data_IF_914598531014
#
_entry.id   IF_914598531014
#
_cell.length_a   1.000
_cell.length_b   1.000
_cell.length_c   1.000
_cell.angle_alpha   90.00
_cell.angle_beta   90.00
_cell.angle_gamma   90.00
#
_symmetry.space_group_name_H-M   'P 1'
#
loop_
_entity.id
_entity.type
_entity.pdbx_description
1 polymer ?
#
# COMPACT_ATOMS: atom_id res chain seq x y z
N UNK A 1 17.88 9.01 22.14
CA UNK A 1 19.01 9.00 21.37
C UNK A 1 18.67 8.37 19.91
N UNK A 2 18.89 9.19 18.90
CA UNK A 2 18.84 9.36 17.58
C UNK A 2 19.25 7.71 17.41
N UNK A 3 18.49 7.08 16.40
CA UNK A 3 19.30 5.83 16.07
C UNK A 3 20.11 5.99 14.60
N UNK A 4 21.15 5.30 14.55
CA UNK A 4 22.58 5.09 13.22
C UNK A 4 21.96 4.09 12.49
N UNK A 5 22.45 4.14 10.97
CA UNK A 5 22.11 2.90 10.60
C UNK A 5 23.41 3.03 10.19
N UNK A 6 24.02 1.93 9.45
CA UNK A 6 24.98 1.03 8.70
C UNK A 6 24.27 1.00 7.20
N UNK A 7 24.39 1.81 6.45
CA UNK A 7 23.90 1.57 4.96
C UNK A 7 25.18 0.81 3.77
N UNK A 8 24.91 -0.13 3.19
CA UNK A 8 25.87 -1.26 2.43
C UNK A 8 25.06 -0.64 1.14
N UNK A 9 25.67 0.15 0.17
CA UNK A 9 25.71 -0.41 -1.20
C UNK A 9 26.79 -0.66 -2.13
N UNK A 10 26.05 -2.04 -3.12
CA UNK A 10 27.07 -2.66 -3.83
C UNK A 10 26.06 -2.89 -5.63
N UNK A 11 27.09 -3.48 -6.60
CA UNK A 11 26.49 -3.31 -7.55
C UNK A 11 26.16 -4.74 -7.87
N UNK A 12 25.54 -5.77 -8.76
CA UNK A 12 25.03 -6.62 -9.26
C UNK A 12 25.03 -6.99 -10.61
N UNK A 13 25.95 -8.18 -11.02
CA UNK A 13 26.05 -8.25 -12.49
C UNK A 13 24.72 -8.99 -12.89
N UNK A 14 23.97 -10.13 -12.35
CA UNK A 14 22.84 -10.18 -12.92
C UNK A 14 21.68 -10.78 -11.70
N UNK A 15 20.12 -11.19 -12.18
CA UNK A 15 19.23 -11.01 -11.27
C UNK A 15 19.78 -12.14 -10.06
N UNK A 16 20.23 -13.52 -10.30
CA UNK A 16 20.16 -14.72 -9.40
C UNK A 16 21.47 -14.09 -8.67
N UNK A 17 22.38 -13.47 -8.56
CA UNK A 17 23.52 -12.93 -8.38
C UNK A 17 22.89 -11.72 -6.89
N UNK A 18 21.94 -11.12 -7.51
CA UNK A 18 21.31 -10.21 -6.40
C UNK A 18 20.38 -11.10 -5.69
N UNK A 19 19.71 -12.12 -6.08
CA UNK A 19 18.81 -12.52 -5.13
C UNK A 19 19.45 -13.32 -4.15
N UNK A 20 21.13 -14.36 -4.68
CA UNK A 20 21.42 -14.61 -3.47
C UNK A 20 22.17 -14.21 -2.39
N UNK A 21 22.64 -12.84 -2.63
CA UNK A 21 22.86 -11.75 -1.78
C UNK A 21 21.89 -11.33 -1.05
N UNK A 22 20.78 -10.86 -1.53
CA UNK A 22 19.80 -10.34 -0.54
C UNK A 22 19.43 -11.20 0.90
N UNK A 23 18.96 -12.50 -0.21
CA UNK A 23 19.37 -13.68 0.84
C UNK A 23 20.62 -13.72 2.10
N UNK A 24 21.52 -13.58 1.63
CA UNK A 24 22.46 -13.70 2.42
C UNK A 24 22.48 -12.36 3.60
N UNK A 25 22.24 -11.55 2.74
CA UNK A 25 22.61 -10.19 4.01
C UNK A 25 21.24 -9.98 4.79
N UNK A 26 20.31 -10.75 4.27
CA UNK A 26 18.76 -10.55 5.47
C UNK A 26 19.49 -11.88 6.45
N UNK A 27 19.62 -12.38 6.15
CA UNK A 27 20.08 -13.88 7.13
C UNK A 27 21.10 -13.07 8.30
N UNK A 28 21.99 -11.72 7.72
CA UNK A 28 22.90 -11.09 9.06
C UNK A 28 21.96 -10.33 9.46
N UNK A 29 20.98 -10.01 9.06
CA UNK A 29 19.89 -8.73 9.74
C UNK A 29 19.87 -7.62 9.32
N UNK A 30 20.45 -7.61 7.72
CA UNK A 30 19.95 -6.07 6.56
C UNK A 30 18.78 -6.20 6.17
N UNK A 31 18.00 -4.92 6.43
CA UNK A 31 16.77 -4.39 5.61
C UNK A 31 16.22 -3.41 4.65
N UNK A 32 15.53 -3.80 4.27
CA UNK A 32 15.00 -2.63 3.21
C UNK A 32 16.38 -2.85 1.85
N UNK A 33 15.81 -3.47 1.05
CA UNK A 33 16.67 -3.43 -0.39
C UNK A 33 16.57 -2.84 -1.49
N UNK A 34 16.87 -1.38 -1.57
CA UNK A 34 16.34 -0.54 -2.90
C UNK A 34 17.05 -1.11 -3.73
N UNK A 35 16.92 -1.32 -4.88
CA UNK A 35 17.55 -1.85 -6.64
C UNK A 35 17.07 0.08 -7.15
N UNK A 36 18.16 0.47 -7.71
CA UNK A 36 18.60 1.01 -8.26
C UNK A 36 18.74 0.78 -9.61
N UNK A 37 18.02 0.72 -10.76
CA UNK A 37 18.51 0.29 -12.17
C UNK A 37 19.67 1.06 -12.67
N UNK A 38 20.87 0.63 -13.43
CA UNK A 38 21.54 1.25 -13.39
C UNK A 38 21.42 2.02 -14.72
N UNK A 39 21.55 3.55 -14.51
CA UNK A 39 20.99 4.28 -15.48
C UNK A 39 21.68 4.37 -16.52
N UNK A 40 20.91 3.88 -17.37
CA UNK A 40 21.26 4.00 -19.27
C UNK A 40 20.12 5.55 -19.25
N UNK A 41 21.38 6.38 -19.89
CA UNK A 41 21.18 7.71 -19.73
C UNK A 41 19.85 8.47 -20.22
N UNK A 42 18.59 8.40 -19.77
CA UNK A 42 17.75 9.15 -19.85
C UNK A 42 16.67 9.67 -18.54
N UNK A 43 16.64 11.31 -18.11
CA UNK A 43 16.16 11.10 -16.80
C UNK A 43 14.52 11.21 -17.40
N UNK A 44 14.15 10.32 -16.65
CA UNK A 44 12.47 10.90 -16.05
C UNK A 44 12.23 10.40 -14.68
N UNK A 45 12.02 11.40 -14.18
CA UNK A 45 12.34 11.78 -12.66
C UNK A 45 10.56 10.44 -12.07
N UNK A 46 10.94 10.05 -10.74
CA UNK A 46 9.69 9.08 -9.88
C UNK A 46 9.71 8.16 -10.08
N UNK A 47 10.02 6.76 -9.17
CA UNK A 47 9.59 5.66 -9.00
C UNK A 47 10.18 5.34 -7.66
N UNK A 48 9.18 5.88 -6.42
CA UNK A 48 9.54 5.19 -5.44
C UNK A 48 8.18 3.70 -5.41
N UNK A 49 8.86 2.56 -5.49
CA UNK A 49 7.82 1.41 -5.44
C UNK A 49 8.81 0.48 -4.74
N UNK A 50 8.48 -0.04 -3.65
CA UNK A 50 8.19 -1.29 -3.05
C UNK A 50 9.04 -1.40 -1.87
N UNK A 51 8.55 -1.48 -0.79
CA UNK A 51 8.84 -2.24 0.06
C UNK A 51 7.71 -3.36 -0.19
N UNK A 52 8.61 -4.86 -0.21
CA UNK A 52 7.86 -5.75 -0.14
C UNK A 52 7.06 -6.56 -1.82
N UNK A 53 7.71 -6.53 -2.09
CA UNK A 53 7.22 -7.13 -3.76
C UNK A 53 8.43 -7.55 -4.31
N UNK A 54 8.54 -8.76 -4.80
CA UNK A 54 9.54 -9.38 -5.76
C UNK A 54 8.82 -9.11 -6.90
N UNK A 55 8.99 -8.18 -7.86
CA UNK A 55 8.74 -7.84 -9.29
C UNK A 55 9.37 -9.37 -10.02
N UNK A 56 8.79 -10.34 -10.53
CA UNK A 56 9.27 -11.07 -11.53
C UNK A 56 8.56 -10.31 -13.00
N UNK A 57 10.36 -9.56 -13.38
CA UNK A 57 9.76 -8.83 -14.66
C UNK A 57 11.08 -8.70 -15.34
N UNK A 58 11.24 -9.77 -16.24
CA UNK A 58 12.13 -10.32 -17.24
C UNK A 58 13.32 -8.81 -17.96
N UNK A 59 14.49 -9.37 -17.62
CA UNK A 59 15.54 -7.75 -18.08
C UNK A 59 16.73 -8.71 -17.16
N UNK A 60 17.64 -9.61 -17.86
CA UNK A 60 19.15 -9.65 -17.28
C UNK A 60 19.80 -8.20 -17.38
N UNK A 61 19.60 -7.95 -16.14
CA UNK A 61 20.49 -6.32 -15.69
C UNK A 61 21.59 -6.16 -14.88
N UNK A 62 22.84 -5.72 -14.91
CA UNK A 62 23.79 -5.37 -13.55
C UNK A 62 22.86 -4.30 -12.98
N UNK A 63 22.82 -3.96 -11.80
CA UNK A 63 21.59 -3.29 -11.29
C UNK A 63 22.83 -2.55 -9.55
N UNK A 64 21.78 -1.92 -9.03
CA UNK A 64 22.86 -0.77 -7.34
C UNK A 64 21.95 -1.63 -6.90
N UNK A 65 22.23 -2.00 -5.36
CA UNK A 65 21.27 -2.08 -4.02
C UNK A 65 21.79 -1.37 -3.46
N UNK A 66 21.14 -0.96 -2.65
CA UNK A 66 21.03 -0.65 -0.94
C UNK A 66 20.67 -1.14 -0.04
N UNK A 67 21.07 -1.27 1.09
CA UNK A 67 20.65 -2.05 2.15
C UNK A 67 20.87 -1.65 3.59
N UNK A 68 20.43 -1.80 4.85
CA UNK A 68 20.43 -1.21 5.87
C UNK A 68 19.97 -1.92 7.02
N UNK A 69 21.38 -1.45 8.35
CA UNK A 69 21.08 -2.54 9.56
C UNK A 69 21.47 -1.23 10.39
N UNK A 70 20.69 -1.64 11.86
CA UNK A 70 20.73 -0.60 13.12
C UNK A 70 22.56 -0.52 13.07
N UNK A 71 23.04 0.53 13.70
CA UNK A 71 24.29 0.69 13.92
C UNK A 71 25.11 -0.40 15.32
N UNK A 72 24.06 -0.58 16.06
CA UNK A 72 24.17 -1.40 17.39
C UNK A 72 24.20 -3.08 16.51
N UNK A 73 23.42 -2.90 16.33
CA UNK A 73 23.29 -4.39 15.73
C UNK A 73 24.61 -4.89 15.23
N UNK A 74 24.99 -4.23 13.63
CA UNK A 74 26.04 -4.32 13.26
C UNK A 74 27.65 -4.44 13.85
N UNK A 75 27.69 -3.62 14.99
CA UNK A 75 28.88 -4.00 15.88
C UNK A 75 28.74 -4.77 17.12
N UNK A 76 27.62 -5.04 17.34
CA UNK A 76 27.59 -6.20 18.30
C UNK A 76 27.43 -7.22 18.02
N UNK A 77 27.50 -7.84 16.47
CA UNK A 77 27.15 -9.14 15.76
C UNK A 77 29.08 -9.25 14.98
N UNK A 78 29.73 -8.49 15.18
CA UNK A 78 31.01 -8.34 14.05
C UNK A 78 30.46 -8.54 12.93
N UNK A 79 29.40 -8.35 12.30
CA UNK A 79 28.94 -7.95 10.69
C UNK A 79 30.21 -8.21 9.52
N UNK A 80 31.07 -7.40 10.17
CA UNK A 80 32.00 -6.64 8.96
C UNK A 80 32.74 -7.97 8.43
N UNK A 81 33.37 -8.82 9.15
CA UNK A 81 33.75 -10.16 8.72
C UNK A 81 33.23 -10.48 8.30
N UNK A 82 31.55 -11.06 8.50
CA UNK A 82 31.20 -12.11 7.19
C UNK A 82 30.88 -11.15 6.18
N UNK A 83 30.29 -9.56 6.04
CA UNK A 83 30.48 -9.07 4.47
C UNK A 83 31.60 -8.99 3.95
N UNK A 84 32.51 -9.00 3.96
CA UNK A 84 33.75 -9.48 3.91
C UNK A 84 33.99 -10.83 2.67
N UNK A 85 33.66 -11.73 3.91
CA UNK A 85 33.66 -13.11 3.46
C UNK A 85 32.46 -13.24 2.12
N UNK A 86 31.01 -12.45 1.89
CA UNK A 86 30.03 -12.55 1.31
C UNK A 86 30.63 -12.21 -0.19
N UNK A 87 30.82 -10.44 -0.12
CA UNK A 87 30.98 -10.05 -1.16
C UNK A 87 32.30 -10.34 -1.67
N UNK A 88 33.64 -11.03 -1.38
CA UNK A 88 34.78 -11.98 -1.68
C UNK A 88 34.20 -12.82 -2.59
N UNK A 89 33.30 -13.83 -2.26
CA UNK A 89 32.72 -14.97 -2.63
C UNK A 89 32.49 -14.70 -3.62
N UNK A 90 31.57 -13.53 -3.96
CA UNK A 90 31.16 -13.14 -5.18
C UNK A 90 31.86 -12.28 -5.88
N UNK A 91 32.44 -12.17 -5.36
CA UNK A 91 33.95 -11.23 -6.66
C UNK A 91 33.17 -10.13 -7.03
N UNK A 92 32.63 -9.31 -5.45
CA UNK A 92 32.17 -7.96 -5.63
C UNK A 92 32.24 -6.74 -4.50
N UNK A 93 32.25 -5.71 -4.82
CA UNK A 93 32.74 -4.72 -3.83
C UNK A 93 31.93 -4.20 -3.20
N UNK A 94 31.57 -3.28 -1.96
CA UNK A 94 30.56 -3.09 -1.53
C UNK A 94 30.99 -1.62 -0.84
N UNK A 95 29.89 -0.41 -0.67
CA UNK A 95 30.30 1.05 0.16
C UNK A 95 29.87 0.52 1.60
N UNK A 96 30.35 1.41 2.64
CA UNK A 96 29.66 1.78 3.83
C UNK A 96 29.75 3.10 4.19
N UNK A 97 28.46 2.90 4.54
CA UNK A 97 28.25 5.00 5.06
C UNK A 97 27.15 4.46 6.50
N UNK A 98 27.63 5.41 7.13
CA UNK A 98 26.40 5.41 8.76
C UNK A 98 25.73 6.78 8.19
N UNK A 99 24.38 6.38 8.40
CA UNK A 99 23.37 7.41 8.18
C UNK A 99 22.89 7.49 9.47
N UNK A 100 22.60 8.82 10.17
CA UNK A 100 21.90 9.21 10.96
C UNK A 100 20.46 9.33 10.64
N UNK A 101 19.65 8.52 12.02
CA UNK A 101 18.04 8.41 11.35
C UNK A 101 17.60 9.68 10.60
N UNK A 102 17.34 9.88 9.31
CA UNK A 102 16.73 10.90 8.50
C UNK A 102 15.42 10.92 8.92
N UNK A 103 14.74 11.58 9.77
CA UNK A 103 12.94 11.38 9.82
C UNK A 103 12.42 11.57 8.79
N UNK A 104 12.35 10.71 7.80
CA UNK A 104 11.75 10.25 6.79
C UNK A 104 10.16 10.47 6.35
N UNK A 105 9.64 10.59 7.87
CA UNK A 105 8.39 10.84 8.21
C UNK A 105 8.27 12.49 7.35
N UNK A 106 9.16 12.95 7.98
CA UNK A 106 9.48 14.53 7.75
C UNK A 106 9.74 15.07 5.93
N UNK A 107 10.51 14.36 5.42
CA UNK A 107 10.97 14.21 4.07
C UNK A 107 9.98 13.58 3.23
N UNK A 108 9.35 12.12 3.83
CA UNK A 108 7.25 12.33 2.91
C UNK A 108 6.85 13.73 3.36
N UNK A 109 6.76 14.11 4.52
CA UNK A 109 5.40 14.98 4.49
C UNK A 109 6.16 16.36 3.84
N UNK A 110 7.41 16.61 3.26
CA UNK A 110 7.52 18.11 2.71
C UNK A 110 6.97 17.42 0.76
N UNK A 111 6.93 16.12 0.80
CA UNK A 111 7.31 15.81 -0.75
C UNK A 111 5.76 15.70 -0.90
N UNK A 112 5.06 15.18 0.34
CA UNK A 112 3.61 14.49 0.12
C UNK A 112 2.94 16.12 -0.88
N UNK A 113 1.64 15.71 -2.46
CA UNK A 113 1.21 16.40 -2.52
C UNK A 113 -0.16 16.45 -2.46
N UNK A 114 -1.39 16.96 -2.28
CA UNK A 114 -2.88 17.15 -2.26
C UNK A 114 -2.92 16.64 -3.62
N UNK A 115 -3.93 15.13 -3.31
CA UNK A 115 -4.66 14.50 -4.38
C UNK A 115 -6.19 15.35 -4.54
N UNK A 116 -6.68 15.58 -6.14
CA UNK A 116 -7.61 15.43 -6.17
C UNK A 116 -8.72 14.85 -7.38
N UNK A 117 -9.78 14.51 -6.74
CA UNK A 117 -10.58 13.21 -7.53
C UNK A 117 -11.81 14.21 -7.99
N UNK A 118 -11.40 14.83 -9.15
CA UNK A 118 -12.34 16.12 -10.04
C UNK A 118 -12.90 16.76 -8.82
N UNK A 119 -14.06 17.22 -8.76
CA UNK A 119 -14.70 18.53 -7.62
C UNK A 119 -15.56 17.04 -6.91
N UNK A 120 -15.26 15.91 -6.55
CA UNK A 120 -15.86 15.29 -5.35
C UNK A 120 -14.70 14.70 -4.74
N UNK A 121 -13.78 14.79 -4.34
CA UNK A 121 -13.05 13.97 -2.68
C UNK A 121 -11.30 14.63 -3.20
N UNK A 122 -10.94 15.69 -2.48
CA UNK A 122 -9.80 15.70 -2.41
C UNK A 122 -9.03 15.51 -0.79
N UNK A 123 -7.80 15.02 -0.94
CA UNK A 123 -7.23 14.41 -0.15
C UNK A 123 -6.28 15.47 0.36
N UNK A 124 -6.26 15.77 1.75
CA UNK A 124 -4.28 16.56 1.71
C UNK A 124 -3.99 16.06 3.24
N UNK A 125 -2.42 17.12 3.59
CA UNK A 125 -2.16 16.86 4.88
C UNK A 125 -2.79 17.78 5.44
N UNK A 126 -2.82 17.89 7.09
CA UNK A 126 -3.09 19.33 7.90
C UNK A 126 -2.20 20.55 7.42
N UNK A 127 -0.94 20.29 7.06
CA UNK A 127 0.05 21.54 6.66
C UNK A 127 -0.68 22.30 5.26
N UNK A 128 -1.15 21.56 4.41
CA UNK A 128 -1.63 22.10 2.94
C UNK A 128 -2.97 22.88 2.91
N UNK A 129 -2.95 24.04 2.48
CA UNK A 129 -4.08 24.43 2.20
C UNK A 129 -5.11 24.21 1.84
N UNK A 130 -6.68 24.31 2.08
CA UNK A 130 -7.67 23.91 1.10
C UNK A 130 -7.74 23.67 -0.13
N UNK A 131 -8.76 22.94 -0.05
CA UNK A 131 -8.82 22.86 -1.78
C UNK A 131 -9.68 24.33 -2.32
N UNK A 132 -8.98 24.88 -3.11
CA UNK A 132 -9.69 26.31 -3.97
C UNK A 132 -9.37 25.47 -5.75
N UNK A 133 -10.52 25.39 -6.68
CA UNK A 133 -11.98 25.83 -5.71
C UNK A 133 -11.98 24.49 -4.97
N UNK A 134 -13.09 24.55 -3.77
CA UNK A 134 -13.65 23.70 -2.88
C UNK A 134 -14.13 21.90 -4.09
N UNK A 135 -13.59 21.04 -2.96
CA UNK A 135 -14.45 19.65 -3.28
C UNK A 135 -15.19 19.34 -2.17
N UNK A 136 -16.38 19.15 -2.86
CA UNK A 136 -17.54 18.04 -1.71
C UNK A 136 -17.02 17.64 -0.63
N UNK A 137 -15.79 16.84 -1.01
CA UNK A 137 -15.44 15.92 0.24
C UNK A 137 -13.95 16.16 0.84
N UNK A 138 -13.63 16.50 1.61
CA UNK A 138 -12.15 16.97 1.84
C UNK A 138 -11.57 15.91 2.69
N UNK A 139 -10.24 15.04 2.81
CA UNK A 139 -10.12 14.45 3.96
C UNK A 139 -8.30 14.73 4.20
N UNK A 140 -8.60 14.79 5.07
CA UNK A 140 -7.07 15.28 6.29
C UNK A 140 -6.20 14.17 6.29
N UNK A 141 -5.36 13.49 5.86
CA UNK A 141 -4.47 12.32 6.56
C UNK A 141 -2.77 13.00 6.87
N UNK A 142 -2.69 12.17 7.73
CA UNK A 142 -1.11 12.24 8.21
C UNK A 142 -0.08 11.26 7.26
N UNK A 143 0.37 12.07 6.20
CA UNK A 143 1.29 10.81 5.12
C UNK A 143 2.33 10.42 6.04
N UNK A 144 2.19 8.91 5.96
CA UNK A 144 3.13 7.96 6.72
C UNK A 144 3.29 7.11 5.52
N UNK A 145 4.21 6.02 5.78
CA UNK A 145 4.13 4.87 5.27
C UNK A 145 3.06 3.78 4.40
N UNK A 146 1.65 4.02 5.50
CA UNK A 146 1.24 2.94 4.93
C UNK A 146 0.45 3.37 3.31
N UNK A 147 -0.01 2.27 2.69
CA UNK A 147 -0.73 2.36 1.51
C UNK A 147 -2.00 3.26 1.87
N UNK A 148 -2.44 3.90 0.51
CA UNK A 148 -4.20 4.34 0.57
C UNK A 148 -4.17 6.27 0.67
N UNK A 149 -2.59 6.69 0.56
CA UNK A 149 -2.64 7.65 0.31
C UNK A 149 -3.46 8.66 -0.73
N UNK A 150 -4.22 8.14 -1.72
CA UNK A 150 -5.12 8.78 -3.15
C UNK A 150 -3.80 8.78 -4.38
N UNK A 151 -2.58 8.62 -3.92
CA UNK A 151 -1.99 9.18 -5.37
C UNK A 151 -1.72 7.92 -5.94
N UNK A 152 -1.69 6.62 -5.45
CA UNK A 152 -1.65 4.97 -6.50
C UNK A 152 -3.43 5.34 -7.72
N UNK A 153 -3.15 4.76 -8.47
CA UNK A 153 -4.45 4.80 -9.35
C UNK A 153 -5.55 3.48 -9.01
N UNK A 154 -4.93 2.36 -7.96
CA UNK A 154 -6.16 1.52 -7.42
C UNK A 154 -6.56 2.53 -6.63
N UNK A 155 -6.36 3.59 -5.42
CA UNK A 155 -6.84 4.31 -4.73
C UNK A 155 -7.90 5.31 -5.11
N UNK A 156 -7.46 5.87 -5.89
CA UNK A 156 -8.03 7.01 -6.91
C UNK A 156 -9.10 6.45 -7.74
N UNK A 157 -9.22 5.16 -8.09
CA UNK A 157 -10.38 4.37 -8.94
C UNK A 157 -11.15 4.35 -8.17
N UNK A 158 -10.92 3.67 -7.14
CA UNK A 158 -12.25 3.41 -6.21
C UNK A 158 -12.72 4.31 -5.39
N UNK A 159 -12.26 5.71 -5.27
CA UNK A 159 -12.86 6.81 -4.92
C UNK A 159 -13.97 7.80 -5.76
N UNK A 160 -13.29 7.77 -7.18
CA UNK A 160 -14.38 7.59 -8.39
C UNK A 160 -15.27 7.10 -8.61
N UNK A 161 -15.06 5.34 -7.99
CA UNK A 161 -16.38 4.46 -8.21
C UNK A 161 -17.34 4.52 -7.44
N UNK A 162 -17.07 4.96 -6.01
CA UNK A 162 -17.50 5.14 -4.52
C UNK A 162 -18.52 6.62 -4.99
N UNK A 163 -18.29 7.35 -5.58
CA UNK A 163 -19.31 8.61 -6.32
C UNK A 163 -20.14 8.15 -6.42
N UNK A 164 -20.60 6.78 -7.62
CA UNK A 164 -21.72 6.46 -8.28
C UNK A 164 -22.68 5.30 -7.43
N UNK A 165 -21.83 5.06 -5.90
CA UNK A 165 -22.49 3.96 -5.05
C UNK A 165 -23.27 4.61 -3.75
N UNK A 166 -24.47 4.61 -3.77
CA UNK A 166 -24.98 4.74 -2.60
C UNK A 166 -24.94 4.71 -0.85
N UNK A 167 -24.29 5.53 -0.33
CA UNK A 167 -23.15 4.96 0.99
C UNK A 167 -24.85 5.58 2.04
N UNK A 168 -25.61 6.22 1.98
CA UNK A 168 -26.41 7.08 2.91
C UNK A 168 -27.00 5.91 3.63
N UNK A 169 -26.97 6.09 5.08
CA UNK A 169 -27.68 5.06 5.90
C UNK A 169 -27.06 3.79 5.82
N UNK A 170 -26.16 3.21 5.08
CA UNK A 170 -25.56 2.17 4.85
C UNK A 170 -24.39 1.50 5.90
N UNK A 171 -24.18 0.30 6.02
CA UNK A 171 -23.03 -0.67 6.95
C UNK A 171 -22.04 -0.95 5.50
N UNK A 172 -20.80 -0.20 6.05
CA UNK A 172 -19.67 -0.67 4.79
C UNK A 172 -18.93 -1.09 5.63
N UNK A 173 -17.75 -2.47 5.37
CA UNK A 173 -16.61 -2.91 5.31
C UNK A 173 -15.39 -2.45 4.66
N UNK A 174 -14.37 -1.98 5.08
CA UNK A 174 -13.08 -1.70 4.30
C UNK A 174 -12.27 -2.76 5.07
N UNK A 175 -12.02 -3.87 3.81
CA UNK A 175 -10.77 -4.85 4.04
C UNK A 175 -9.40 -4.39 3.72
N UNK A 176 -8.85 -4.10 4.51
CA UNK A 176 -7.63 -3.67 3.74
C UNK A 176 -7.33 -2.38 4.08
N UNK A 177 -8.21 -1.57 5.67
CA UNK A 177 -7.95 -0.05 5.32
C UNK A 177 -6.50 0.67 5.23
N UNK A 178 -5.52 0.04 5.13
CA UNK A 178 -4.02 1.14 5.07
C UNK A 178 -4.29 2.50 5.59
N UNK A 179 -4.45 3.63 5.51
CA UNK A 179 -4.79 5.15 5.85
C UNK A 179 -5.61 5.31 6.43
N UNK A 180 -6.78 4.15 6.11
CA UNK A 180 -8.66 4.81 6.72
C UNK A 180 -9.20 5.57 5.60
N UNK A 181 -8.29 6.04 4.25
CA UNK A 181 -9.18 7.29 3.73
C UNK A 181 -9.96 6.50 2.81
N UNK A 182 -10.55 5.30 2.43
CA UNK A 182 -11.82 4.80 1.50
C UNK A 182 -13.02 4.54 2.95
N UNK A 183 -12.36 4.12 3.87
CA UNK A 183 -13.79 4.16 5.50
C UNK A 183 -13.87 5.62 5.61
N UNK A 184 -13.25 7.01 5.97
CA UNK A 184 -13.11 8.02 5.81
C UNK A 184 -14.40 8.71 4.70
N UNK A 185 -13.79 8.43 3.41
CA UNK A 185 -14.48 8.55 2.60
C UNK A 185 -16.53 7.93 2.91
N UNK A 186 -16.41 6.77 2.94
CA UNK A 186 -17.66 6.13 3.04
C UNK A 186 -18.22 6.52 4.41
N UNK A 187 -17.88 7.09 5.25
CA UNK A 187 -18.66 8.03 6.21
C UNK A 187 -19.04 9.41 5.91
N UNK A 188 -18.44 10.24 4.92
CA UNK A 188 -19.00 11.49 4.50
C UNK A 188 -19.52 11.16 3.80
N UNK A 189 -19.44 9.84 2.87
CA UNK A 189 -20.79 9.67 1.87
C UNK A 189 -21.94 9.18 2.83
N UNK A 190 -21.92 9.22 4.33
CA UNK A 190 -23.07 9.48 5.03
C UNK A 190 -23.95 7.76 4.84
N UNK A 191 -22.41 6.65 5.48
CA UNK A 191 -22.50 5.27 5.60
C UNK A 191 -23.21 5.40 7.52
N UNK A 192 -23.70 4.66 7.47
CA UNK A 192 -24.35 4.55 9.38
C UNK A 192 -23.09 3.97 10.10
N UNK A 193 -22.77 3.31 9.94
CA UNK A 193 -21.05 2.46 10.62
C UNK A 193 -20.13 2.06 9.21
N UNK A 194 -19.16 2.06 9.54
CA UNK A 194 -17.80 1.54 8.74
C UNK A 194 -17.16 1.14 10.17
N UNK A 195 -16.71 -0.67 9.37
CA UNK A 195 -15.94 -1.45 9.98
C UNK A 195 -14.97 -1.72 9.32
N UNK A 196 -13.42 -1.02 9.64
CA UNK A 196 -12.31 -0.72 8.66
C UNK A 196 -11.63 -1.37 9.30
N UNK A 197 -10.99 -2.26 8.10
CA UNK A 197 -9.98 -3.77 9.51
C UNK A 197 -8.13 -3.43 8.33
N UNK A 198 -7.40 -4.04 9.11
CA UNK A 198 -6.00 -4.60 8.63
C UNK A 198 -5.60 -5.15 9.21
N UNK A 199 -4.22 -6.13 8.78
CA UNK A 199 -3.63 -6.93 9.19
C UNK A 199 -2.09 -6.32 9.84
N UNK A 200 -1.58 -5.42 9.44
CA UNK A 200 -0.50 -4.34 9.75
C UNK A 200 -1.06 -3.46 11.10
N UNK A 201 -0.61 -4.02 12.43
CA UNK A 201 -0.42 -2.42 13.39
C UNK A 201 -0.10 -1.13 12.90
N UNK A 202 0.50 -0.70 11.77
CA UNK A 202 0.98 0.43 11.91
C UNK A 202 -0.17 0.81 10.60
N UNK A 203 -0.51 0.21 9.74
CA UNK A 203 -1.42 1.05 9.06
C UNK A 203 -2.87 0.84 10.22
N UNK A 204 -3.13 0.40 11.25
CA UNK A 204 -4.13 0.34 12.53
C UNK A 204 -3.94 1.77 13.07
N UNK A 205 -2.71 2.31 13.58
CA UNK A 205 -2.26 3.17 14.15
C UNK A 205 -2.41 4.30 13.52
N UNK A 206 -2.20 4.56 12.13
CA UNK A 206 -2.50 5.30 11.46
C UNK A 206 -4.00 6.18 10.92
N UNK A 207 -4.41 4.70 10.36
CA UNK A 207 -5.89 5.01 10.01
C UNK A 207 -6.63 5.42 11.30
N UNK A 208 -6.23 5.02 12.69
CA UNK A 208 -6.72 5.57 13.93
C UNK A 208 -6.75 7.37 13.99
N UNK A 209 -5.41 7.85 13.44
CA UNK A 209 -4.86 8.88 13.57
C UNK A 209 -5.62 9.98 12.53
N UNK A 210 -5.98 9.03 11.49
CA UNK A 210 -6.63 9.91 10.44
C UNK A 210 -8.57 10.30 10.62
N UNK A 211 -8.65 8.94 11.16
CA UNK A 211 -10.08 9.16 12.07
C UNK A 211 -10.26 10.06 12.37
N UNK A 212 -9.27 10.55 13.39
CA UNK A 212 -9.39 11.19 14.66
C UNK A 212 -9.20 12.79 14.06
N UNK A 213 -8.23 12.92 13.01
CA UNK A 213 -7.87 13.78 11.83
C UNK A 213 -9.15 14.55 11.32
N UNK A 214 -9.86 13.74 10.90
CA UNK A 214 -11.42 13.79 10.35
C UNK A 214 -12.86 13.69 11.11
N UNK A 215 -12.69 14.10 12.19
CA UNK A 215 -13.42 14.15 13.46
C UNK A 215 -15.17 13.06 12.89
N UNK A 216 -14.39 12.23 12.49
CA UNK A 216 -15.40 11.01 12.24
C UNK A 216 -15.64 10.38 13.52
N UNK A 217 -16.93 9.51 13.68
CA UNK A 217 -17.70 8.98 14.45
C UNK A 217 -18.24 7.55 14.82
N UNK A 218 -18.63 7.07 13.03
CA UNK A 218 -19.21 5.73 12.93
C UNK A 218 -18.11 4.68 12.27
N UNK A 219 -16.73 4.79 12.37
CA UNK A 219 -15.72 4.08 11.79
C UNK A 219 -15.22 3.33 13.42
N UNK A 220 -15.31 1.80 12.84
CA UNK A 220 -14.41 1.24 13.85
C UNK A 220 -13.51 0.68 13.23
N UNK A 221 -12.25 0.72 13.69
CA UNK A 221 -11.39 -0.40 13.33
C UNK A 221 -11.05 -1.09 14.26
N UNK A 222 -10.36 -2.01 13.29
CA UNK A 222 -9.82 -3.48 14.03
C UNK A 222 -8.69 -4.24 13.73
N UNK A 223 -7.71 -4.76 13.90
CA UNK A 223 -6.88 -5.41 13.48
C UNK A 223 -7.33 -7.07 13.34
N UNK A 224 -7.65 -7.49 11.86
CA UNK A 224 -7.78 -8.85 11.74
C UNK A 224 -6.75 -9.62 10.40
N UNK A 225 -7.00 -10.36 10.51
CA UNK A 225 -5.74 -12.00 9.46
C UNK A 225 -6.72 -12.19 8.81
N UNK A 226 -7.55 -12.40 8.46
CA UNK A 226 -8.77 -12.79 7.94
C UNK A 226 -10.05 -11.62 7.38
N UNK A 227 -10.94 -11.68 6.46
CA UNK A 227 -12.31 -11.03 5.99
C UNK A 227 -12.78 -11.26 6.68
N UNK A 228 -13.00 -12.63 7.29
CA UNK A 228 -14.39 -12.90 8.11
C UNK A 228 -14.68 -12.08 8.82
N UNK A 229 -16.01 -12.06 9.11
CA UNK A 229 -16.57 -11.05 10.51
C UNK A 229 -18.02 -11.91 10.59
N UNK A 230 -18.67 -11.54 11.84
CA UNK A 230 -19.84 -11.97 12.72
C UNK A 230 -21.04 -11.10 11.85
N UNK A 231 -20.83 -10.14 11.10
CA UNK A 231 -21.59 -9.23 10.78
C UNK A 231 -21.74 -9.14 9.27
N UNK A 232 -22.72 -8.98 8.47
CA UNK A 232 -23.01 -8.65 7.00
C UNK A 232 -23.16 -7.37 6.90
N UNK A 233 -22.39 -6.62 5.56
CA UNK A 233 -22.47 -5.50 5.07
C UNK A 233 -23.30 -5.26 3.91
N UNK A 234 -23.65 -4.02 3.72
CA UNK A 234 -24.71 -3.19 2.63
C UNK A 234 -23.39 -3.23 1.51
N UNK A 235 -22.06 -3.06 1.96
CA UNK A 235 -20.86 -1.97 0.60
C UNK A 235 -19.82 -2.70 1.62
N UNK A 236 -19.23 -3.90 0.72
CA UNK A 236 -17.43 -3.87 1.15
C UNK A 236 -16.87 -3.38 -0.01
N UNK A 237 -15.19 -2.57 0.62
CA UNK A 237 -14.73 -2.31 0.15
C UNK A 237 -13.40 -3.23 -0.12
N UNK A 238 -12.49 -3.83 -0.70
CA UNK A 238 -11.56 -4.42 -1.10
C UNK A 238 -10.14 -4.06 -1.83
N UNK A 239 -9.36 -3.08 -1.36
CA UNK A 239 -8.51 -2.50 -2.20
C UNK A 239 -7.32 -3.13 -1.44
N UNK A 240 -6.51 -4.40 -2.29
CA UNK A 240 -5.54 -5.33 -1.63
C UNK A 240 -5.06 -5.63 -2.97
N UNK A 241 -4.24 -6.25 -2.87
CA UNK A 241 -3.09 -7.35 -3.94
C UNK A 241 -4.66 -8.71 -4.23
N UNK A 242 -4.00 -8.84 -5.62
CA UNK A 242 -5.14 -10.16 -6.12
C UNK A 242 -4.90 -11.16 -5.36
N UNK A 243 -3.56 -11.72 -4.95
CA UNK A 243 -3.89 -12.87 -3.76
C UNK A 243 -4.44 -12.79 -2.95
N UNK A 244 -4.24 -11.35 -2.16
CA UNK A 244 -5.40 -11.57 -0.77
C UNK A 244 -7.02 -11.36 -1.09
N UNK A 245 -7.23 -10.86 -2.35
CA UNK A 245 -8.72 -11.26 -2.76
C UNK A 245 -9.12 -12.45 -2.47
N UNK A 246 -8.33 -13.27 -3.63
CA UNK A 246 -8.48 -14.79 -4.45
C UNK A 246 -8.53 -15.74 -2.69
N UNK A 247 -7.54 -15.27 -1.77
CA UNK A 247 -7.72 -16.18 -0.83
C UNK A 247 -8.83 -15.88 0.00
N UNK A 248 -9.94 -14.65 0.59
CA UNK A 248 -10.20 -14.26 0.99
C UNK A 248 -11.88 -13.92 0.61
N UNK A 249 -12.43 -14.71 -1.12
CA UNK A 249 -13.07 -13.89 -1.34
C UNK A 249 -14.71 -15.03 -1.06
N UNK A 250 -14.04 -16.04 -0.55
CA UNK A 250 -15.18 -17.01 0.26
C UNK A 250 -15.76 -15.68 1.88
N UNK A 251 -14.67 -15.86 2.47
CA UNK A 251 -15.23 -14.91 3.59
C UNK A 251 -15.61 -13.17 3.27
N UNK A 252 -15.34 -12.78 2.53
CA UNK A 252 -16.07 -11.49 1.87
C UNK A 252 -17.23 -11.52 0.99
N UNK A 253 -17.51 -13.14 0.61
CA UNK A 253 -18.88 -13.28 0.17
C UNK A 253 -19.81 -13.69 1.31
N UNK A 254 -19.42 -14.32 2.43
CA UNK A 254 -20.29 -14.76 3.73
C UNK A 254 -20.63 -13.31 4.53
N UNK A 255 -19.64 -12.25 4.30
CA UNK A 255 -19.83 -11.16 5.15
C UNK A 255 -20.97 -10.14 4.14
N UNK A 256 -21.24 -10.51 3.52
CA UNK A 256 -22.17 -9.77 2.29
C UNK A 256 -23.66 -10.59 2.26
N UNK A 257 -24.83 -9.78 1.75
CA UNK A 257 -26.20 -10.23 1.82
C UNK A 257 -26.82 -10.00 0.53
N UNK A 258 -28.34 -10.27 0.01
CA UNK A 258 -28.76 -9.82 -1.00
C UNK A 258 -28.98 -8.45 -0.86
N UNK A 259 -28.25 -8.03 -2.23
CA UNK A 259 -28.22 -6.42 -2.83
C UNK A 259 -26.96 -5.69 -2.12
N UNK A 260 -26.02 -6.55 -1.61
CA UNK A 260 -24.27 -5.76 -1.20
C UNK A 260 -24.03 -5.05 -2.25
N UNK A 261 -23.23 -4.08 -2.33
CA UNK A 261 -22.02 -4.01 -3.07
C UNK A 261 -20.57 -3.89 -3.04
N UNK A 262 -20.09 -4.63 -3.72
CA UNK A 262 -18.32 -5.33 -3.41
C UNK A 262 -17.83 -4.32 -4.28
N UNK A 263 -16.77 -3.54 -4.01
CA UNK A 263 -15.44 -2.73 -5.01
C UNK A 263 -14.59 -3.71 -4.40
N UNK A 264 -13.87 -3.97 -5.82
CA UNK A 264 -12.32 -4.94 -5.76
C UNK A 264 -11.31 -4.20 -6.23
N UNK A 265 -10.43 -3.72 -6.02
CA UNK A 265 -8.94 -3.05 -6.52
C UNK A 265 -7.55 -3.25 -5.90
N UNK A 266 -6.55 -2.95 -6.89
CA UNK A 266 -5.52 -3.31 -6.11
C UNK A 266 -5.36 -4.39 -7.40
N UNK A 267 -5.85 -4.73 -8.28
CA UNK A 267 -5.71 -6.01 -9.68
C UNK A 267 -5.15 -4.88 -10.88
N UNK A 268 -4.37 -5.78 -11.40
CA UNK A 268 -3.93 -5.33 -12.85
C UNK A 268 -5.11 -5.43 -13.98
N UNK A 269 -5.18 -4.98 -15.08
CA UNK A 269 -6.17 -4.72 -15.99
C UNK A 269 -6.03 -6.72 -16.70
N UNK A 270 -4.96 -7.00 -16.75
CA UNK A 270 -4.57 -8.43 -17.25
C UNK A 270 -5.53 -9.10 -16.05
N UNK A 271 -5.96 -8.89 -15.12
CA UNK A 271 -6.83 -9.80 -14.10
C UNK A 271 -8.22 -9.67 -14.20
N UNK A 272 -8.36 -8.59 -14.80
CA UNK A 272 -9.73 -8.51 -15.13
C UNK A 272 -11.07 -9.77 -14.79
N UNK A 273 -10.73 -10.31 -16.02
CA UNK A 273 -10.96 -11.85 -16.29
C UNK A 273 -11.42 -12.88 -15.70
N UNK A 274 -10.30 -13.24 -15.21
CA UNK A 274 -10.06 -14.30 -14.16
C UNK A 274 -10.86 -13.96 -12.91
N UNK A 275 -10.90 -12.41 -12.16
CA UNK A 275 -11.35 -12.03 -11.38
C UNK A 275 -12.60 -11.60 -10.91
N UNK A 276 -13.04 -11.47 -12.24
CA UNK A 276 -15.13 -11.41 -12.45
C UNK A 276 -15.32 -13.23 -12.90
N UNK A 277 -14.78 -13.96 -13.08
CA UNK A 277 -15.06 -15.21 -13.13
C UNK A 277 -15.18 -15.85 -11.55
N UNK A 278 -13.98 -15.41 -10.73
CA UNK A 278 -14.11 -15.98 -9.70
C UNK A 278 -15.05 -15.31 -8.91
N UNK A 279 -15.51 -14.30 -8.74
CA UNK A 279 -16.80 -13.62 -7.94
C UNK A 279 -17.81 -14.06 -8.47
N UNK A 280 -17.99 -14.46 -9.36
CA UNK A 280 -19.38 -14.77 -10.16
C UNK A 280 -19.54 -16.15 -9.93
N UNK A 281 -18.42 -17.27 -9.55
CA UNK A 281 -18.38 -18.37 -8.82
C UNK A 281 -18.74 -18.54 -7.53
N UNK A 282 -18.48 -17.36 -7.13
CA UNK A 282 -19.20 -17.29 -5.64
C UNK A 282 -20.65 -16.47 -5.68
N UNK A 283 -21.13 -16.16 -6.22
CA UNK A 283 -22.94 -15.56 -6.50
C UNK A 283 -22.57 -13.68 -6.82
N UNK A 284 -21.62 -13.37 -7.10
CA UNK A 284 -21.29 -12.33 -7.05
C UNK A 284 -21.97 -11.94 -8.87
N UNK A 285 -22.67 -10.98 -9.14
CA UNK A 285 -23.07 -10.11 -10.66
C UNK A 285 -22.45 -8.91 -10.55
N UNK A 286 -21.74 -9.27 -11.61
CA UNK A 286 -20.45 -8.01 -12.54
C UNK A 286 -21.48 -7.09 -12.75
N UNK A 287 -20.95 -5.73 -12.46
CA UNK A 287 -21.86 -4.09 -12.64
C UNK A 287 -20.63 -3.50 -13.63
N UNK A 288 -19.79 -3.05 -13.51
CA UNK A 288 -18.82 -2.06 -13.91
C UNK A 288 -17.55 -2.65 -13.80
N UNK A 289 -16.30 -2.17 -14.47
CA UNK A 289 -15.10 -1.58 -14.44
C UNK A 289 -14.30 -0.75 -14.74
N UNK A 290 -13.56 0.19 -14.15
CA UNK A 290 -12.69 0.91 -14.12
C UNK A 290 -11.54 1.08 -14.17
N UNK A 291 -10.70 1.27 -15.74
CA UNK A 291 -9.46 1.20 -16.10
C UNK A 291 -8.85 2.67 -15.56
N UNK A 292 -7.78 2.06 -14.78
CA UNK A 292 -7.06 3.27 -15.12
C UNK A 292 -5.56 3.02 -14.57
N UNK A 293 -4.56 3.61 -15.77
CA UNK A 293 -3.18 3.46 -15.54
C UNK A 293 -2.73 2.01 -15.24
N UNK A 294 -2.83 1.27 -15.80
CA UNK A 294 -2.62 -0.60 -15.75
C UNK A 294 -3.58 -1.24 -14.86
N UNK A 295 -4.32 -0.40 -14.04
CA UNK A 295 -5.20 -1.22 -12.83
C UNK A 295 -6.38 -1.30 -13.26
N UNK A 296 -7.35 -1.94 -12.40
CA UNK A 296 -8.49 -1.80 -12.64
C UNK A 296 -9.16 -1.82 -11.23
N UNK A 297 -10.59 -1.29 -11.19
CA UNK A 297 -11.10 -1.23 -10.04
C UNK A 297 -12.77 -1.62 -10.62
N UNK A 298 -13.43 -3.07 -9.73
CA UNK A 298 -14.41 -3.76 -10.45
C UNK A 298 -15.48 -3.18 -8.96
N UNK A 299 -17.14 -3.26 -9.78
CA UNK A 299 -17.97 -3.26 -8.80
C UNK A 299 -18.88 -4.65 -8.94
N UNK A 300 -19.21 -4.77 -8.06
CA UNK A 300 -19.93 -6.17 -8.13
C UNK A 300 -21.43 -5.92 -7.47
N UNK A 301 -22.18 -6.19 -7.28
CA UNK A 301 -23.46 -6.92 -6.85
C UNK A 301 -24.08 -8.27 -6.47
N UNK A 302 -24.33 -8.47 -5.54
CA UNK A 302 -24.20 -10.02 -4.38
C UNK A 302 -26.07 -10.47 -4.91
#
# INVERSE_FOLDING_TARGET
>A
MSKSYIQIAFNFNTQDQFDILVAQLADLGFDGFNEEEAATGINNGVGMSSILGVSSGLGAGAGHCKTYILSTDFEEREIEKELEIIFNKHQLTYSKSIIKEKNWNAIWESNFEPVRVGDFVGIRAHFHPTFEPAVQFEIKITPKMSFGTGHHATTFSVMQMMEHVSFSGKSVYDFGTGTGVLAILAEKLGASQVLAVDNDDWCIENANENILNNDSKVILIKKVDTAYQDSQFDIILANVNRHIIEANMHELTQVAHLGTDLILSGLLIEDQEDMIKLATEKGWNFVKSQPLNGWVSLLFKH
#
